data_IF_626218907770
#
_entry.id   IF_626218907770
#
_cell.length_a   1.000
_cell.length_b   1.000
_cell.length_c   1.000
_cell.angle_alpha   90.00
_cell.angle_beta   90.00
_cell.angle_gamma   90.00
#
_symmetry.space_group_name_H-M   'P 1'
#
loop_
_entity.id
_entity.type
_entity.pdbx_description
1 polymer ?
#
# COMPACT_ATOMS: atom_id res chain seq x y z
N UNK A 1 -15.26 -20.87 19.32
CA UNK A 1 -16.34 -20.00 18.57
C UNK A 1 -16.27 -19.79 17.73
N UNK A 2 -17.66 -20.73 16.89
CA UNK A 2 -17.52 -20.80 15.87
C UNK A 2 -18.18 -19.36 15.55
N UNK A 3 -17.52 -18.60 14.26
CA UNK A 3 -17.28 -17.17 13.74
C UNK A 3 -16.89 -16.16 14.55
N UNK A 4 -15.91 -16.42 15.33
CA UNK A 4 -15.24 -15.09 15.70
C UNK A 4 -13.83 -15.20 14.63
N UNK A 5 -13.55 -16.19 14.00
CA UNK A 5 -13.06 -15.81 13.03
C UNK A 5 -13.49 -15.02 11.77
N UNK A 6 -14.61 -15.63 11.24
CA UNK A 6 -15.85 -14.85 10.26
C UNK A 6 -15.59 -13.05 10.53
N UNK A 7 -15.99 -12.83 11.23
CA UNK A 7 -16.03 -11.59 12.17
C UNK A 7 -14.81 -10.49 12.28
N UNK A 8 -13.41 -10.96 13.16
CA UNK A 8 -12.10 -10.80 12.48
C UNK A 8 -11.71 -10.18 10.96
N UNK A 9 -12.19 -11.29 10.38
CA UNK A 9 -11.89 -11.27 9.07
C UNK A 9 -12.72 -10.32 8.31
N UNK A 10 -13.87 -10.16 8.69
CA UNK A 10 -14.72 -8.98 8.21
C UNK A 10 -14.57 -7.73 8.77
N UNK A 11 -13.84 -7.50 9.80
CA UNK A 11 -13.21 -6.40 10.65
C UNK A 11 -12.43 -5.88 9.98
N UNK A 12 -10.72 -6.64 9.46
CA UNK A 12 -9.98 -6.11 8.83
C UNK A 12 -10.03 -6.25 7.34
N UNK A 13 -11.46 -6.56 6.78
CA UNK A 13 -11.46 -6.02 5.25
C UNK A 13 -11.72 -4.52 4.81
N UNK A 14 -12.68 -4.18 6.33
CA UNK A 14 -13.29 -2.83 6.47
C UNK A 14 -12.00 -2.10 6.34
N UNK A 15 -11.44 -2.70 7.54
CA UNK A 15 -9.95 -1.21 8.09
C UNK A 15 -8.96 -1.28 6.70
N UNK A 16 -8.55 -2.51 6.36
CA UNK A 16 -8.05 -2.21 4.84
C UNK A 16 -8.55 -1.14 3.48
N UNK A 17 -9.79 -1.50 3.74
CA UNK A 17 -10.79 -0.69 2.80
C UNK A 17 -10.33 1.18 3.22
N UNK A 18 -10.69 1.20 4.23
CA UNK A 18 -10.29 2.56 5.16
C UNK A 18 -8.81 3.16 4.89
N UNK A 19 -8.06 2.47 4.74
CA UNK A 19 -6.77 2.55 4.86
C UNK A 19 -6.37 2.78 3.58
N UNK A 20 -6.27 2.08 2.60
CA UNK A 20 -6.11 1.94 1.12
C UNK A 20 -6.95 3.93 0.16
N UNK A 21 -9.06 3.89 1.05
CA UNK A 21 -9.21 5.03 0.65
C UNK A 21 -8.44 6.28 0.66
N UNK A 22 -8.00 5.97 2.26
CA UNK A 22 -7.23 7.36 2.82
C UNK A 22 -5.81 7.38 2.36
N UNK A 23 -4.84 6.67 2.35
CA UNK A 23 -3.71 6.74 1.58
C UNK A 23 -3.51 6.93 0.48
N UNK A 24 -4.72 6.65 -0.68
CA UNK A 24 -4.99 6.94 -1.68
C UNK A 24 -5.21 8.46 -2.56
N UNK A 25 -5.84 8.86 -1.22
CA UNK A 25 -6.24 10.47 -0.94
C UNK A 25 -5.48 11.47 -0.40
N UNK A 26 -4.44 10.95 0.50
CA UNK A 26 -3.97 11.43 0.77
C UNK A 26 -2.15 11.81 0.50
N UNK A 27 -1.61 10.34 -0.24
CA UNK A 27 -0.62 10.84 -0.99
C UNK A 27 -0.40 11.51 -2.04
N UNK A 28 0.82 12.13 -2.66
CA UNK A 28 1.12 12.87 -3.49
C UNK A 28 1.93 12.26 -4.38
N UNK A 29 2.93 10.82 -3.83
CA UNK A 29 3.83 10.24 -4.72
C UNK A 29 3.32 9.05 -4.90
N UNK A 30 1.99 8.31 -4.17
CA UNK A 30 1.94 6.79 -4.55
C UNK A 30 2.26 6.29 -3.09
N UNK A 31 3.50 6.97 -2.36
CA UNK A 31 3.85 6.00 -1.41
C UNK A 31 3.48 6.01 0.03
N UNK A 32 3.15 5.15 0.91
CA UNK A 32 3.05 5.88 2.56
C UNK A 32 3.43 4.31 3.42
N UNK A 33 3.61 4.69 4.22
CA UNK A 33 4.16 3.84 5.45
C UNK A 33 2.88 4.24 6.42
N UNK A 34 1.81 3.30 7.28
CA UNK A 34 1.42 2.98 8.10
C UNK A 34 1.73 2.07 9.46
N UNK A 35 1.86 2.46 10.39
CA UNK A 35 2.20 1.92 11.69
C UNK A 35 1.28 1.68 12.74
N UNK A 36 1.63 0.38 13.42
CA UNK A 36 0.77 -0.48 14.19
C UNK A 36 -0.03 0.56 15.45
N UNK A 37 1.00 1.52 15.62
CA UNK A 37 0.34 2.68 17.01
C UNK A 37 -0.97 2.76 16.36
N UNK A 38 -0.46 4.05 15.04
CA UNK A 38 -1.43 4.50 13.98
C UNK A 38 -2.78 3.37 13.76
N UNK A 39 -2.71 2.16 13.52
CA UNK A 39 -3.91 1.30 13.41
C UNK A 39 -4.63 1.00 15.24
N UNK A 40 -3.96 1.54 15.97
CA UNK A 40 -4.63 1.18 17.20
C UNK A 40 -5.43 2.36 17.36
N UNK A 41 -4.83 3.48 17.16
CA UNK A 41 -4.99 4.94 17.70
C UNK A 41 -6.44 5.46 16.98
N UNK A 42 -6.08 5.28 15.48
CA UNK A 42 -7.30 5.62 14.35
C UNK A 42 -8.26 5.08 14.22
N UNK A 43 -8.11 3.46 14.15
CA UNK A 43 -8.82 2.34 13.67
C UNK A 43 -9.29 1.59 14.80
N UNK A 44 -8.63 1.46 15.86
CA UNK A 44 -8.90 0.88 17.17
C UNK A 44 -8.93 -0.49 17.12
N UNK A 45 -8.23 -1.02 16.56
CA UNK A 45 -7.81 -2.22 16.14
C UNK A 45 -6.46 -2.54 16.99
N UNK A 46 -6.58 -3.76 17.67
CA UNK A 46 -4.59 -3.89 18.69
C UNK A 46 -4.28 -4.80 17.30
N UNK A 47 -3.07 -4.25 16.77
CA UNK A 47 -2.27 -4.99 16.37
C UNK A 47 -0.64 -5.03 17.16
N UNK A 48 -0.25 -6.16 16.97
CA UNK A 48 1.02 -6.40 17.98
C UNK A 48 1.68 -7.77 16.68
N UNK A 49 3.18 -7.58 16.95
CA UNK A 49 3.89 -8.77 16.29
C UNK A 49 3.49 -10.26 16.54
N UNK A 50 2.99 -10.25 17.90
CA UNK A 50 2.28 -11.65 18.39
C UNK A 50 1.10 -12.06 18.40
N UNK A 51 0.27 -11.07 17.89
CA UNK A 51 -1.01 -11.46 17.93
C UNK A 51 -1.99 -11.83 16.42
N UNK A 52 -0.97 -11.68 15.19
CA UNK A 52 -1.70 -12.56 14.30
C UNK A 52 -2.21 -11.58 13.41
N UNK A 53 -2.52 -10.04 13.99
CA UNK A 53 -3.34 -9.67 13.11
C UNK A 53 -2.82 -8.86 12.38
N UNK A 54 -1.53 -8.26 12.26
CA UNK A 54 -0.74 -7.60 11.23
C UNK A 54 -0.34 -8.57 10.13
N UNK A 55 0.02 -9.83 10.39
CA UNK A 55 -0.09 -10.88 9.18
C UNK A 55 -1.17 -10.60 8.27
N UNK A 56 -2.54 -10.73 9.35
CA UNK A 56 -3.90 -11.68 8.45
C UNK A 56 -4.15 -10.10 7.70
N UNK A 57 -3.92 -8.63 8.03
CA UNK A 57 -3.95 -7.62 7.50
C UNK A 57 -3.42 -7.30 6.28
N UNK A 58 -2.38 -7.63 6.48
CA UNK A 58 -1.02 -7.83 5.23
C UNK A 58 -1.26 -8.54 4.13
N UNK A 59 -1.80 -9.56 4.32
CA UNK A 59 -2.50 -10.38 3.34
C UNK A 59 -3.78 -10.33 2.91
N UNK A 60 -4.70 -9.67 3.74
CA UNK A 60 -5.66 -8.74 2.77
C UNK A 60 -5.19 -7.22 2.41
N UNK A 61 -3.95 -6.81 2.40
CA UNK A 61 -3.88 -5.35 1.71
C UNK A 61 -3.00 -6.18 0.39
N UNK A 62 -2.22 -7.10 0.35
CA UNK A 62 -1.53 -7.49 -0.78
C UNK A 62 -2.37 -7.98 -1.70
N UNK A 63 -3.68 -8.11 -1.56
CA UNK A 63 -4.96 -8.65 -2.82
C UNK A 63 -5.85 -7.72 -2.96
N UNK A 64 -5.06 -6.08 -2.76
CA UNK A 64 -6.07 -5.00 -3.60
C UNK A 64 -5.45 -4.33 -4.64
N UNK A 65 -6.53 -4.37 -5.32
CA UNK A 65 -6.25 -3.73 -6.87
C UNK A 65 -5.46 -2.52 -7.06
N UNK A 66 -5.17 -1.56 -6.20
CA UNK A 66 -5.11 -0.88 -5.89
C UNK A 66 -3.33 -0.69 -5.28
N UNK A 67 -2.82 -1.82 -4.47
CA UNK A 67 -1.69 -1.86 -3.86
C UNK A 67 -0.60 -2.08 -5.67
N UNK A 68 0.49 -1.54 -5.83
CA UNK A 68 1.82 -2.16 -6.31
C UNK A 68 2.56 -2.94 -5.91
N UNK A 69 2.58 -2.72 -4.37
CA UNK A 69 4.18 -3.40 -3.58
C UNK A 69 3.49 -3.03 -1.95
N UNK A 70 3.99 -4.06 -1.65
CA UNK A 70 4.01 -4.04 0.47
C UNK A 70 4.72 -4.87 1.10
N UNK A 71 5.57 -4.10 1.31
CA UNK A 71 7.21 -4.73 2.76
C UNK A 71 6.07 -4.28 4.34
N UNK A 72 6.55 -5.67 4.36
CA UNK A 72 6.28 -5.47 5.99
C UNK A 72 7.56 -4.79 6.70
N UNK A 73 6.95 -4.24 7.77
CA UNK A 73 8.41 -3.77 8.72
C UNK A 73 8.03 -4.15 9.92
N UNK A 74 9.21 -4.07 11.55
CA UNK A 74 8.81 -4.75 12.66
C UNK A 74 7.45 -3.96 13.00
N UNK A 75 6.92 -2.36 12.91
CA UNK A 75 6.13 -2.17 13.55
C UNK A 75 5.04 -1.72 12.59
N UNK A 76 5.09 -1.84 11.35
CA UNK A 76 4.04 -1.61 10.53
C UNK A 76 4.17 -1.70 8.98
N UNK A 77 3.68 -1.08 8.00
CA UNK A 77 3.60 -1.80 6.82
C UNK A 77 4.34 -0.37 5.90
N UNK A 78 4.98 -0.73 5.06
CA UNK A 78 5.61 0.08 3.81
C UNK A 78 4.52 -0.11 2.50
N UNK A 79 4.04 1.03 1.64
CA UNK A 79 2.84 0.72 0.50
C UNK A 79 3.21 1.54 -0.28
N UNK A 80 2.93 0.82 -1.57
CA UNK A 80 3.09 1.84 -2.50
C UNK A 80 1.85 1.48 -3.15
N UNK A 81 0.96 2.35 -4.19
CA UNK A 81 0.04 2.23 -4.59
C UNK A 81 -0.13 2.88 -6.03
N UNK A 82 -0.92 1.76 -6.88
CA UNK A 82 -0.77 1.93 -8.48
C UNK A 82 -0.98 3.89 -8.58
N UNK A 83 -0.37 4.33 -9.69
CA UNK A 83 -0.63 5.86 -9.33
C UNK A 83 -1.78 6.37 -9.73
N UNK A 84 -2.68 5.49 -10.64
CA UNK A 84 -3.69 5.79 -11.49
C UNK A 84 -5.49 5.63 -10.40
N UNK A 85 -5.04 5.11 -9.15
CA UNK A 85 -5.69 5.10 -7.57
C UNK A 85 -5.21 6.15 -6.85
N UNK A 86 -4.58 6.93 -7.22
CA UNK A 86 -4.12 7.98 -6.06
C UNK A 86 -4.53 9.62 -7.02
N UNK A 87 -5.74 10.01 -6.73
CA UNK A 87 -6.03 11.47 -6.73
C UNK A 87 -5.57 12.76 -7.00
N UNK A 88 -4.39 13.21 -5.86
CA UNK A 88 -3.70 13.92 -5.46
C UNK A 88 -2.09 13.63 -5.55
N UNK A 89 -1.73 13.04 -6.26
CA UNK A 89 -0.60 13.59 -7.02
C UNK A 89 0.20 14.79 -7.40
N UNK A 90 1.04 15.03 -6.66
CA UNK A 90 2.21 16.05 -7.29
C UNK A 90 2.60 15.15 -8.07
N UNK A 91 2.71 16.16 -9.51
CA UNK A 91 3.80 15.83 -10.50
C UNK A 91 4.91 15.96 -10.80
N UNK A 92 5.59 17.24 -10.04
CA UNK A 92 6.79 17.46 -9.23
C UNK A 92 7.52 16.55 -8.46
N UNK A 93 6.52 15.34 -7.82
CA UNK A 93 7.27 14.36 -7.15
C UNK A 93 7.26 12.86 -7.70
N UNK A 94 6.29 12.82 -8.91
CA UNK A 94 6.41 11.71 -9.47
C UNK A 94 8.00 10.87 -9.73
N UNK A 95 8.34 10.22 -10.13
CA UNK A 95 9.81 9.94 -10.75
C UNK A 95 9.79 9.61 -11.60
N UNK A 96 10.42 10.48 -12.46
CA UNK A 96 10.91 11.06 -13.76
C UNK A 96 10.57 9.48 -14.53
N UNK A 97 9.64 9.03 -15.58
CA UNK A 97 10.08 7.98 -16.20
C UNK A 97 11.42 8.06 -16.91
N UNK A 98 12.43 7.76 -16.79
CA UNK A 98 14.02 7.26 -17.80
C UNK A 98 13.14 6.68 -18.69
N UNK A 99 12.97 7.35 -20.03
CA UNK A 99 12.23 6.85 -21.18
C UNK A 99 13.92 6.23 -21.43
N UNK A 100 14.47 4.80 -21.11
CA UNK A 100 15.08 4.34 -22.36
C UNK A 100 14.85 4.45 -23.87
N UNK A 101 15.47 5.87 -24.07
CA UNK A 101 16.08 5.90 -25.37
C UNK A 101 16.95 4.57 -25.87
N UNK A 102 16.45 4.01 -27.01
CA UNK A 102 16.85 3.06 -27.69
C UNK A 102 17.87 3.77 -28.03
N UNK A 103 19.02 3.97 -28.03
CA UNK A 103 20.01 4.22 -28.44
C UNK A 103 20.19 4.24 -29.98
N UNK A 104 20.68 5.91 -30.59
CA UNK A 104 20.54 6.28 -31.78
C UNK A 104 21.17 5.19 -32.95
N UNK A 105 20.18 4.12 -33.48
CA UNK A 105 21.03 3.66 -34.56
C UNK A 105 22.13 3.87 -35.71
N UNK A 106 23.51 4.02 -35.25
CA UNK A 106 24.40 4.41 -35.75
C UNK A 106 24.31 4.14 -37.20
N UNK A 107 23.84 4.84 -38.41
CA UNK A 107 23.62 4.50 -39.54
C UNK A 107 25.05 4.72 -39.78
N UNK A 108 25.54 3.12 -40.28
CA UNK A 108 26.97 2.70 -40.98
C UNK A 108 26.69 3.47 -42.70
N UNK A 109 27.33 4.45 -42.48
CA UNK A 109 27.57 5.06 -44.10
C UNK A 109 28.65 3.98 -44.52
N UNK A 110 28.41 3.31 -45.65
CA UNK A 110 28.86 2.19 -46.57
C UNK A 110 29.70 3.27 -47.58
#
# INVERSE_FOLDING_TARGET
MPGAREFVSVRLNQLADQIIRESTQSTSNGTRSVYFDEIQERYHVPVSPDNGIGSMLLNILETRQEMAEIEPMEDGFDMVFYLDYCPNLDKSQMPEQKNEQEPPAMQMNL
#
